data_IF_553134972920
#
_entry.id   IF_553134972920
#
_cell.length_a   1.000
_cell.length_b   1.000
_cell.length_c   1.000
_cell.angle_alpha   90.00
_cell.angle_beta   90.00
_cell.angle_gamma   90.00
#
_symmetry.space_group_name_H-M   'P 1'
#
loop_
_entity.id
_entity.type
_entity.pdbx_description
1 polymer ?
#
# COMPACT_ATOMS: atom_id res chain seq x y z
N UNK A 1 8.69 -22.23 -9.10
CA UNK A 1 7.86 -20.81 -9.18
C UNK A 1 6.78 -21.21 -8.24
N UNK A 2 5.91 -21.88 -8.01
CA UNK A 2 5.03 -22.07 -6.69
C UNK A 2 4.91 -21.05 -5.51
N UNK A 3 6.23 -21.62 -4.52
CA UNK A 3 6.68 -20.61 -3.29
C UNK A 3 6.59 -19.44 -3.80
N UNK A 4 7.74 -19.07 -4.92
CA UNK A 4 7.04 -17.21 -4.92
C UNK A 4 6.40 -17.14 -5.49
N UNK A 5 5.31 -17.31 -6.25
CA UNK A 5 3.66 -17.21 -6.71
C UNK A 5 2.98 -16.93 -4.98
N UNK A 6 3.24 -17.69 -4.68
CA UNK A 6 2.48 -17.80 -3.00
C UNK A 6 2.94 -16.98 -1.85
N UNK A 7 4.52 -16.24 -2.38
CA UNK A 7 4.69 -15.50 -1.51
C UNK A 7 4.65 -14.07 -2.01
N UNK A 8 4.52 -13.84 -3.47
CA UNK A 8 4.02 -12.83 -4.05
C UNK A 8 2.59 -12.63 -4.04
N UNK A 9 1.52 -13.45 -3.51
CA UNK A 9 0.52 -13.33 -3.35
C UNK A 9 0.23 -12.53 -2.03
N UNK A 10 1.00 -13.60 -0.75
CA UNK A 10 0.66 -13.17 0.28
C UNK A 10 1.22 -11.44 0.70
N UNK A 11 2.20 -11.01 0.02
CA UNK A 11 2.46 -9.58 -0.32
C UNK A 11 1.26 -8.68 -0.87
N UNK A 12 1.04 -9.35 -1.46
CA UNK A 12 -0.29 -8.41 -2.28
C UNK A 12 -1.67 -8.30 -1.10
N UNK A 13 -1.84 -9.16 -0.63
CA UNK A 13 -3.10 -9.15 0.01
C UNK A 13 -3.09 -8.77 1.04
N UNK A 14 -1.37 -8.65 2.02
CA UNK A 14 -0.72 -8.18 3.14
C UNK A 14 -1.26 -6.52 2.74
N UNK A 15 -0.70 -6.04 1.83
CA UNK A 15 -0.66 -4.88 1.58
C UNK A 15 -1.90 -3.78 0.77
N UNK A 16 -2.64 -4.67 -0.23
CA UNK A 16 -4.07 -4.13 -0.88
C UNK A 16 -5.12 -4.75 0.16
N UNK A 17 -4.97 -5.71 0.75
CA UNK A 17 -6.09 -5.96 2.14
C UNK A 17 -6.00 -5.43 3.12
N UNK A 18 -4.67 -4.90 3.76
CA UNK A 18 -4.72 -4.06 4.75
C UNK A 18 -4.90 -2.56 4.38
N UNK A 19 -4.55 -2.32 3.04
CA UNK A 19 -5.17 -0.85 2.65
C UNK A 19 -6.74 -0.79 2.29
N UNK A 20 -7.36 -1.88 2.16
CA UNK A 20 -8.89 -2.16 2.12
C UNK A 20 -9.39 -1.75 3.73
N UNK A 21 -8.70 -2.74 4.33
CA UNK A 21 -9.22 -2.79 5.97
C UNK A 21 -9.39 -1.20 6.58
N UNK A 22 -8.33 -0.47 6.18
CA UNK A 22 -7.44 0.54 7.02
C UNK A 22 -8.76 1.69 5.97
N UNK A 23 -9.28 1.48 5.01
CA UNK A 23 -9.87 2.60 4.42
C UNK A 23 -11.73 2.73 4.54
N UNK A 24 -11.49 1.39 4.25
CA UNK A 24 -13.30 0.65 4.31
C UNK A 24 -13.88 0.65 5.25
N UNK A 25 -12.57 0.10 6.29
CA UNK A 25 -13.48 -0.61 7.72
C UNK A 25 -12.65 0.16 8.78
N UNK A 26 -11.51 0.19 9.01
CA UNK A 26 -10.92 0.93 10.26
C UNK A 26 -11.32 2.64 10.41
N UNK A 27 -11.43 3.11 9.18
CA UNK A 27 -11.47 4.34 9.31
C UNK A 27 -12.98 4.99 9.64
N UNK A 28 -14.14 4.67 8.70
CA UNK A 28 -15.35 5.15 9.50
C UNK A 28 -15.49 4.91 11.05
N UNK A 29 -15.02 3.23 11.40
CA UNK A 29 -15.52 2.79 12.68
C UNK A 29 -14.89 3.98 14.12
N UNK A 30 -13.24 4.55 13.33
CA UNK A 30 -12.54 5.74 14.24
C UNK A 30 -13.07 6.47 13.77
N UNK A 31 -14.08 7.33 13.18
CA UNK A 31 -14.92 8.64 13.17
C UNK A 31 -15.66 8.49 14.13
N UNK A 32 -16.29 6.99 14.00
CA UNK A 32 -17.82 6.76 14.91
C UNK A 32 -17.65 6.89 16.15
N UNK A 33 -16.41 5.74 17.04
CA UNK A 33 -16.03 5.66 18.28
C UNK A 33 -15.13 6.74 18.82
N UNK A 34 -14.23 7.42 18.26
CA UNK A 34 -13.44 8.50 18.44
C UNK A 34 -13.17 10.02 18.49
N UNK A 35 -13.03 10.74 19.34
CA UNK A 35 -12.65 12.35 19.20
C UNK A 35 -11.83 12.56 18.26
N UNK A 36 -11.64 13.85 17.91
CA UNK A 36 -10.40 13.99 16.89
C UNK A 36 -9.42 13.56 16.99
N UNK A 37 -8.47 14.13 18.08
CA UNK A 37 -7.22 13.80 19.33
C UNK A 37 -6.76 12.55 19.06
N UNK A 38 -7.92 11.90 19.53
CA UNK A 38 -7.82 10.13 19.90
C UNK A 38 -7.90 9.69 18.56
N UNK A 39 -8.55 9.78 17.69
CA UNK A 39 -8.24 9.60 16.07
C UNK A 39 -7.32 9.31 15.50
N UNK A 40 -6.35 10.74 15.68
CA UNK A 40 -5.38 11.10 15.16
C UNK A 40 -4.06 9.91 15.69
N UNK A 41 -4.22 10.16 17.00
CA UNK A 41 -3.40 9.01 17.56
C UNK A 41 -3.41 7.19 17.53
N UNK A 42 -4.83 6.92 17.32
CA UNK A 42 -4.75 6.00 16.48
C UNK A 42 -4.49 5.57 15.52
N UNK A 43 -3.90 6.29 14.31
CA UNK A 43 -3.91 6.79 12.99
C UNK A 43 -2.00 6.62 13.38
N UNK A 44 -1.63 7.13 14.19
CA UNK A 44 -0.33 7.33 14.33
C UNK A 44 0.65 5.94 14.80
N UNK A 45 -0.46 5.25 15.40
CA UNK A 45 -0.11 4.33 15.83
C UNK A 45 -0.12 2.92 14.91
N UNK A 46 -1.15 3.27 14.38
CA UNK A 46 -1.58 2.17 12.95
C UNK A 46 -0.77 2.12 11.74
N UNK A 47 -0.56 3.39 11.62
CA UNK A 47 0.47 3.60 10.33
C UNK A 47 2.17 2.97 11.04
N UNK A 48 2.44 3.23 11.96
CA UNK A 48 3.86 2.85 12.54
C UNK A 48 4.08 1.65 12.26
N UNK A 49 2.85 0.74 12.72
CA UNK A 49 2.84 -0.98 12.59
C UNK A 49 2.81 -1.24 10.96
N UNK A 50 1.48 -0.90 10.35
CA UNK A 50 1.29 -1.23 8.75
C UNK A 50 2.08 -0.74 7.73
N UNK A 51 2.68 0.36 8.08
CA UNK A 51 4.06 0.77 6.98
C UNK A 51 5.26 0.04 7.32
N UNK A 52 5.41 -0.61 8.55
CA UNK A 52 6.56 -1.71 8.15
C UNK A 52 6.44 -3.05 7.59
N UNK A 53 4.99 -3.78 7.83
CA UNK A 53 4.58 -4.61 6.80
C UNK A 53 4.59 -4.03 5.60
N UNK A 54 3.89 -2.76 4.64
CA UNK A 54 4.35 -2.44 3.28
C UNK A 54 5.33 -2.33 3.17
N UNK A 55 6.55 -1.89 3.59
CA UNK A 55 7.97 -2.38 3.07
C UNK A 55 8.64 -3.21 3.42
N UNK A 56 7.80 -4.58 4.03
CA UNK A 56 8.13 -5.87 4.16
C UNK A 56 7.42 -6.53 2.42
N UNK A 57 6.35 -5.98 2.10
CA UNK A 57 5.49 -6.64 1.12
C UNK A 57 6.23 -6.15 -0.22
N UNK A 58 6.33 -4.81 0.18
CA UNK A 58 7.49 -4.11 -1.31
C UNK A 58 8.80 -4.84 -1.83
N UNK A 59 9.27 -5.15 -0.61
CA UNK A 59 10.62 -6.06 -0.63
C UNK A 59 10.35 -7.44 -1.40
N UNK A 60 8.99 -8.31 -0.74
CA UNK A 60 8.78 -9.26 -1.10
C UNK A 60 8.45 -9.47 -2.54
N UNK A 61 7.84 -8.39 -3.02
CA UNK A 61 6.58 -7.99 -4.34
C UNK A 61 8.07 -8.13 -5.31
N UNK A 62 9.46 -7.15 -4.91
CA UNK A 62 10.25 -7.25 -6.39
C UNK A 62 11.13 -8.30 -6.23
N UNK A 63 11.17 -8.41 -5.18
CA UNK A 63 12.14 -9.92 -5.17
C UNK A 63 11.80 -11.27 -5.64
N UNK A 64 10.43 -11.34 -5.66
CA UNK A 64 9.57 -12.41 -5.95
C UNK A 64 9.21 -12.38 -7.85
N UNK A 65 8.50 -11.51 -7.93
CA UNK A 65 8.33 -10.60 -9.26
C UNK A 65 9.16 -10.90 -10.17
N UNK A 66 10.63 -10.27 -9.85
CA UNK A 66 11.74 -10.18 -10.88
C UNK A 66 12.59 -11.39 -11.02
N UNK A 67 12.28 -12.10 -9.54
CA UNK A 67 12.53 -13.88 -10.09
C UNK A 67 11.96 -14.46 -10.75
N UNK A 68 10.52 -14.43 -10.70
CA UNK A 68 9.58 -15.06 -11.78
C UNK A 68 10.49 -14.62 -12.99
N UNK A 69 9.87 -13.39 -13.27
CA UNK A 69 10.14 -12.29 -14.86
C UNK A 69 11.53 -13.36 -15.19
N UNK A 70 12.57 -12.96 -14.70
CA UNK A 70 14.30 -13.96 -14.71
C UNK A 70 13.73 -15.18 -15.05
N UNK A 71 12.77 -16.00 -14.44
CA UNK A 71 12.67 -17.61 -14.80
C UNK A 71 11.54 -17.56 -16.29
N UNK A 72 11.13 -16.59 -16.63
CA UNK A 72 10.79 -16.76 -18.07
C UNK A 72 10.75 -16.70 -18.78
N UNK A 73 12.51 -16.23 -19.08
CA UNK A 73 13.35 -16.15 -20.35
C UNK A 73 13.69 -14.52 -20.00
N UNK A 74 12.91 -13.94 -19.27
CA UNK A 74 13.28 -12.24 -18.84
C UNK A 74 11.96 -11.79 -19.73
N UNK A 75 12.45 -9.98 -20.07
CA UNK A 75 11.49 -9.45 -20.03
C UNK A 75 11.22 -9.65 -21.63
N UNK A 76 11.66 -9.84 -22.24
CA UNK A 76 11.30 -9.94 -23.48
C UNK A 76 10.14 -11.46 -23.95
N UNK A 77 10.15 -12.25 -23.17
CA UNK A 77 9.31 -13.40 -23.10
C UNK A 77 7.95 -13.72 -22.06
N UNK A 78 7.91 -12.29 -21.39
CA UNK A 78 6.52 -12.27 -20.25
C UNK A 78 5.28 -11.84 -21.15
N UNK A 79 4.26 -11.94 -20.69
CA UNK A 79 2.98 -11.70 -21.63
C UNK A 79 2.86 -10.07 -21.40
N UNK A 80 2.20 -8.98 -21.87
CA UNK A 80 2.40 -7.80 -21.66
C UNK A 80 1.57 -7.19 -20.47
N UNK A 81 0.57 -8.10 -20.20
CA UNK A 81 -0.17 -7.88 -18.75
C UNK A 81 1.06 -7.70 -17.68
N UNK A 82 1.95 -8.84 -17.90
CA UNK A 82 3.23 -9.01 -16.89
C UNK A 82 4.19 -7.18 -16.69
N UNK A 83 4.05 -7.12 -18.09
CA UNK A 83 4.87 -5.44 -17.92
C UNK A 83 3.66 -4.00 -17.36
N UNK A 84 2.43 -3.97 -17.57
CA UNK A 84 1.71 -3.50 -16.82
C UNK A 84 1.49 -3.56 -15.10
N UNK A 85 1.21 -4.88 -14.98
CA UNK A 85 1.98 -5.18 -13.68
C UNK A 85 2.66 -4.66 -12.90
N UNK A 86 3.38 -4.79 -13.66
CA UNK A 86 4.89 -4.23 -13.08
C UNK A 86 5.10 -2.90 -12.77
N UNK A 87 4.48 -2.14 -14.38
CA UNK A 87 3.67 -0.79 -13.99
C UNK A 87 3.38 0.02 -13.12
N UNK A 88 2.34 -0.93 -12.63
CA UNK A 88 0.81 -0.44 -11.54
C UNK A 88 2.32 -0.25 -10.64
N UNK A 89 2.29 -1.39 -10.65
CA UNK A 89 3.17 -1.89 -9.33
C UNK A 89 4.23 -0.48 -8.61
N UNK A 90 5.13 -0.16 -9.43
CA UNK A 90 6.49 0.89 -9.85
C UNK A 90 5.40 1.90 -9.08
N UNK A 91 4.27 2.31 -9.66
CA UNK A 91 3.23 3.66 -9.46
C UNK A 91 2.97 3.38 -7.78
N UNK A 92 2.47 2.49 -7.50
CA UNK A 92 2.10 2.00 -6.36
C UNK A 92 3.26 2.55 -5.29
N UNK A 93 3.99 1.68 -5.66
CA UNK A 93 5.74 2.06 -4.78
C UNK A 93 6.00 3.56 -4.77
N UNK A 94 5.53 4.05 -5.68
CA UNK A 94 6.17 5.47 -5.70
C UNK A 94 5.36 6.56 -4.48
N UNK A 95 4.19 5.81 -5.24
CA UNK A 95 3.18 6.41 -4.08
C UNK A 95 3.09 6.15 -2.32
N UNK A 96 3.21 5.17 -2.12
CA UNK A 96 3.42 4.54 -0.83
C UNK A 96 5.16 5.38 -0.37
N UNK A 97 6.28 5.40 -1.30
CA UNK A 97 7.38 6.13 -0.66
C UNK A 97 6.84 7.54 -0.77
N UNK A 98 6.64 8.18 -1.18
CA UNK A 98 5.49 9.65 -1.07
C UNK A 98 5.06 10.15 0.31
N UNK A 99 4.13 8.62 0.67
CA UNK A 99 2.68 8.67 1.79
C UNK A 99 4.15 8.67 3.40
N UNK A 100 5.23 7.29 2.55
CA UNK A 100 6.07 7.62 4.29
C UNK A 100 6.91 8.36 4.63
N UNK A 101 7.59 8.98 3.46
CA UNK A 101 8.71 9.97 3.60
C UNK A 101 8.36 11.58 3.69
N UNK A 102 7.11 11.97 3.15
CA UNK A 102 6.72 13.66 3.16
C UNK A 102 5.69 13.64 3.67
N UNK A 103 4.46 12.23 3.85
CA UNK A 103 3.38 12.88 4.80
C UNK A 103 3.66 12.05 6.06
N UNK A 104 3.68 10.91 6.38
CA UNK A 104 3.73 9.93 7.64
C UNK A 104 4.54 10.80 8.67
N UNK A 105 5.79 10.99 8.26
CA UNK A 105 6.98 11.49 9.28
C UNK A 105 6.49 12.87 9.47
N UNK A 106 5.82 13.46 8.72
CA UNK A 106 5.23 15.22 8.77
C UNK A 106 3.92 14.83 10.28
N UNK A 107 3.68 14.07 9.76
CA UNK A 107 1.95 13.47 10.36
C UNK A 107 2.35 13.12 12.18
N UNK A 108 3.72 12.05 12.04
CA UNK A 108 3.78 11.70 13.08
C UNK A 108 4.82 12.83 14.47
N UNK A 109 4.96 13.91 13.61
CA UNK A 109 6.00 14.71 14.18
C UNK A 109 4.85 15.99 14.77
N UNK A 110 3.36 16.22 14.13
CA UNK A 110 2.13 16.97 14.38
C UNK A 110 1.54 16.18 15.45
N UNK A 111 1.26 14.84 15.59
CA UNK A 111 0.38 14.23 16.37
C UNK A 111 1.31 14.09 17.71
N UNK A 112 2.79 14.34 17.78
CA UNK A 112 3.76 14.26 19.16
C UNK A 112 3.90 15.68 19.48
N UNK A 113 3.54 16.66 18.73
CA UNK A 113 3.42 18.06 19.47
C UNK A 113 2.42 18.68 19.51
N UNK A 114 1.12 17.60 19.28
CA UNK A 114 -0.26 17.50 19.81
C UNK A 114 -1.09 19.05 18.92
N UNK A 115 -0.33 19.08 17.67
CA UNK A 115 -0.68 20.09 16.84
C UNK A 115 -1.99 19.61 15.93
N UNK A 116 -2.82 19.68 16.36
CA UNK A 116 -3.96 18.81 15.28
C UNK A 116 -4.93 19.08 14.69
N UNK A 117 -4.58 20.68 14.49
CA UNK A 117 -5.03 21.31 12.85
C UNK A 117 -4.17 20.58 12.13
N UNK A 118 -2.82 20.78 11.38
CA UNK A 118 -1.58 20.37 11.57
C UNK A 118 -2.03 19.11 11.02
N UNK A 119 -1.66 18.00 12.03
CA UNK A 119 -2.08 16.82 11.52
C UNK A 119 -3.42 15.76 10.91
N UNK A 120 -4.12 16.54 11.29
CA UNK A 120 -6.00 16.61 10.40
C UNK A 120 -5.55 16.69 8.76
N UNK A 121 -4.77 17.54 8.60
CA UNK A 121 -4.63 18.29 7.34
C UNK A 121 -3.50 16.95 6.39
N UNK A 122 -2.66 16.81 7.26
CA UNK A 122 -1.96 15.97 6.44
C UNK A 122 -2.73 14.31 6.39
N UNK A 123 -3.23 13.70 7.37
CA UNK A 123 -4.16 13.10 6.76
C UNK A 123 -4.91 12.77 6.44
N UNK A 124 -5.86 13.99 5.98
CA UNK A 124 -6.70 14.21 4.85
C UNK A 124 -5.86 14.17 3.43
N UNK A 125 -4.69 13.91 3.29
CA UNK A 125 -3.70 14.03 1.72
C UNK A 125 -3.18 12.46 1.96
N UNK A 126 -2.93 11.91 3.42
CA UNK A 126 -2.02 10.46 3.40
C UNK A 126 -3.37 9.54 2.55
N UNK A 127 -4.87 9.88 3.34
CA UNK A 127 -6.10 9.37 2.93
C UNK A 127 -6.39 9.16 1.61
N UNK A 128 -5.94 10.46 0.52
CA UNK A 128 -6.47 10.51 -0.85
C UNK A 128 -5.52 9.65 -1.71
N UNK A 129 -4.45 9.63 -0.95
CA UNK A 129 -3.08 9.11 -1.75
C UNK A 129 -2.96 7.08 -1.23
N UNK A 130 -3.52 7.06 -0.12
CA UNK A 130 -3.86 5.32 0.09
C UNK A 130 -5.18 4.72 -0.60
N UNK A 131 -6.21 6.03 -0.91
CA UNK A 131 -7.35 5.68 -1.52
C UNK A 131 -7.36 5.34 -3.23
N UNK A 132 -6.12 6.20 -3.66
CA UNK A 132 -5.80 5.81 -5.19
C UNK A 132 -4.90 4.89 -4.93
N UNK A 133 -4.26 4.75 -4.02
CA UNK A 133 -2.80 3.45 -4.04
C UNK A 133 -3.70 2.05 -4.09
N UNK A 134 -5.21 1.88 -3.19
CA UNK A 134 -5.91 1.31 -3.42
C UNK A 134 -7.01 0.85 -4.39
N UNK A 135 -7.30 2.00 -5.37
CA UNK A 135 -7.89 1.96 -6.58
C UNK A 135 -6.72 1.32 -7.62
N UNK A 136 -5.74 1.23 -7.45
CA UNK A 136 -4.78 0.86 -8.58
C UNK A 136 -4.16 -0.46 -8.20
N UNK A 137 -3.96 -1.07 -6.67
CA UNK A 137 -3.78 -1.76 -6.41
C UNK A 137 -5.11 -3.24 -6.41
N UNK A 138 -6.25 -2.62 -6.58
CA UNK A 138 -7.39 -3.54 -7.01
C UNK A 138 -7.77 -3.83 -8.45
N UNK A 139 -6.87 -3.16 -9.07
CA UNK A 139 -6.84 -3.29 -10.82
C UNK A 139 -5.64 -3.62 -11.56
N UNK A 140 -4.56 -3.78 -10.65
CA UNK A 140 -3.78 -4.91 -10.48
C UNK A 140 -3.84 -6.41 -10.42
N UNK A 141 -4.65 -6.62 -9.47
CA UNK A 141 -5.28 -8.03 -9.08
C UNK A 141 -6.49 -8.07 -10.28
N UNK A 142 -7.12 -7.63 -10.74
CA UNK A 142 -7.79 -7.84 -11.97
C UNK A 142 -7.56 -8.19 -12.81
N UNK A 143 -6.46 -7.43 -13.31
CA UNK A 143 -5.50 -7.31 -14.55
C UNK A 143 -5.29 -8.67 -15.26
N UNK A 144 -4.87 -9.65 -13.58
CA UNK A 144 -4.20 -10.58 -13.99
C UNK A 144 -5.81 -11.83 -14.51
N UNK A 145 -6.77 -11.61 -14.67
CA UNK A 145 -7.89 -12.48 -14.52
C UNK A 145 -8.08 -12.22 -16.33
N UNK A 146 -8.25 -11.34 -16.71
CA UNK A 146 -8.61 -10.35 -17.90
C UNK A 146 -7.06 -10.76 -18.77
N UNK A 147 -5.73 -10.58 -18.82
CA UNK A 147 -4.96 -10.87 -19.17
C UNK A 147 -4.21 -12.29 -19.33
N UNK A 148 -4.49 -13.08 -19.00
CA UNK A 148 -4.31 -14.79 -18.61
C UNK A 148 -5.53 -15.98 -19.56
N UNK A 149 -6.43 -14.63 -19.87
CA UNK A 149 -7.93 -15.61 -20.80
C UNK A 149 -7.55 -15.08 -22.26
#
# INVERSE_FOLDING_TARGET
MALFQLLHLLAVLVWVGGMFFAYVVLRPSAVEALKPPERLRLWDKVFSRFFNWVWLAVFVLLTSGFYMIYQLGGFAHVPAYVHLMLLLGIVMMAIFAYVFFSCYVRFNLQVEAKDWAKAGAILGTIRKLVGLNLVIGLLTVAEVFFGRG
#
